data_IF_689920517411
#
_entry.id   IF_689920517411
#
_cell.length_a   1.000
_cell.length_b   1.000
_cell.length_c   1.000
_cell.angle_alpha   90.00
_cell.angle_beta   90.00
_cell.angle_gamma   90.00
#
_symmetry.space_group_name_H-M   'P 1'
#
loop_
_entity.id
_entity.type
_entity.pdbx_description
1 polymer ?
#
# COMPACT_ATOMS: atom_id res chain seq x y z
N UNK A 1 -5.55 -9.57 11.02
CA UNK A 1 -5.25 -9.10 9.87
C UNK A 1 -4.50 -7.97 9.75
N UNK A 2 -3.78 -7.16 9.70
CA UNK A 2 -3.67 -5.64 9.11
C UNK A 2 -3.81 -5.37 7.93
N UNK A 3 -4.03 -3.77 8.32
CA UNK A 3 -4.53 -3.26 6.80
C UNK A 3 -3.38 -2.25 6.23
N UNK A 4 -3.46 -2.48 4.81
CA UNK A 4 -2.35 -1.35 4.00
C UNK A 4 -3.14 -0.40 2.88
N UNK A 5 -2.81 0.50 2.85
CA UNK A 5 -2.97 1.60 1.93
C UNK A 5 -1.67 1.48 1.21
N UNK A 6 -1.82 1.28 -0.13
CA UNK A 6 -0.69 0.85 -1.18
C UNK A 6 -0.97 2.03 -1.96
N UNK A 7 0.02 3.09 -2.39
CA UNK A 7 0.07 4.16 -3.43
C UNK A 7 0.91 3.88 -4.45
N UNK A 8 0.90 4.32 -5.38
CA UNK A 8 1.78 4.38 -6.17
C UNK A 8 2.00 4.85 -7.24
N UNK A 9 2.65 4.91 -8.78
CA UNK A 9 2.67 5.47 -9.89
C UNK A 9 2.86 4.63 -10.54
N UNK A 10 2.60 4.76 -12.03
CA UNK A 10 2.96 3.87 -13.64
C UNK A 10 4.07 4.20 -13.87
N UNK A 11 5.22 3.22 -14.44
CA UNK A 11 6.07 4.20 -15.52
C UNK A 11 5.63 4.40 -16.30
N UNK A 12 6.28 4.69 -17.98
CA UNK A 12 6.42 5.27 -18.93
C UNK A 12 5.98 3.60 -19.94
N UNK A 13 6.17 2.70 -18.94
CA UNK A 13 6.26 0.84 -19.46
C UNK A 13 4.29 0.82 -19.14
N UNK A 14 4.25 1.09 -17.85
CA UNK A 14 3.17 0.86 -17.39
C UNK A 14 2.07 2.01 -18.38
N UNK A 15 2.24 3.04 -18.58
CA UNK A 15 1.06 4.05 -19.50
C UNK A 15 1.08 3.41 -21.11
N UNK A 16 2.18 2.53 -21.52
CA UNK A 16 2.16 2.12 -22.38
C UNK A 16 1.35 1.11 -22.98
N UNK A 17 1.12 0.55 -21.34
CA UNK A 17 0.44 -0.84 -21.79
C UNK A 17 -1.19 -0.02 -21.48
N UNK A 18 -1.57 0.94 -21.05
CA UNK A 18 -2.84 1.13 -20.66
C UNK A 18 -2.99 1.72 -22.31
N UNK A 19 -2.17 2.39 -23.05
CA UNK A 19 -2.53 3.01 -24.61
C UNK A 19 -2.75 1.49 -25.06
N UNK A 20 -2.05 0.20 -25.16
CA UNK A 20 -2.58 -0.72 -26.02
C UNK A 20 -3.53 -1.54 -25.87
N UNK A 21 -3.66 -1.18 -24.62
CA UNK A 21 -5.15 -2.49 -23.89
C UNK A 21 -5.81 -1.27 -22.80
N UNK A 22 -6.83 -0.02 -23.40
CA UNK A 22 -7.29 0.74 -22.24
C UNK A 22 -7.78 0.36 -21.34
N UNK A 23 -8.62 -1.00 -21.84
CA UNK A 23 -9.86 -1.35 -20.74
C UNK A 23 -9.20 -2.69 -20.02
N UNK A 24 -7.70 -2.34 -19.84
CA UNK A 24 -7.16 -3.48 -18.42
C UNK A 24 -7.77 -3.06 -17.68
N UNK A 25 -8.13 -4.38 -17.04
CA UNK A 25 -8.36 -4.57 -15.41
C UNK A 25 -7.37 -4.26 -14.21
N UNK A 26 -7.20 -3.31 -14.02
CA UNK A 26 -6.28 -3.21 -12.63
C UNK A 26 -6.21 -3.38 -11.48
N UNK A 27 -7.62 -3.65 -11.05
CA UNK A 27 -8.23 -4.19 -9.81
C UNK A 27 -7.99 -6.15 -10.06
N UNK A 28 -7.75 -6.36 -11.18
CA UNK A 28 -7.85 -7.95 -11.34
C UNK A 28 -6.40 -8.09 -11.01
N UNK A 29 -5.63 -7.36 -11.76
CA UNK A 29 -4.24 -7.81 -11.18
C UNK A 29 -3.51 -7.64 -10.20
N UNK A 30 -4.30 -6.23 -9.41
CA UNK A 30 -4.11 -6.60 -8.18
C UNK A 30 -5.03 -7.69 -7.62
N UNK A 31 -5.53 -7.78 -7.78
CA UNK A 31 -6.15 -9.03 -6.74
C UNK A 31 -5.39 -10.42 -7.40
N UNK A 32 -5.03 -10.47 -8.46
CA UNK A 32 -3.89 -12.17 -8.68
C UNK A 32 -2.90 -11.13 -7.86
N UNK A 33 -1.71 -10.64 -7.85
CA UNK A 33 -0.89 -10.34 -6.92
C UNK A 33 -1.00 -10.66 -5.85
N UNK A 34 -2.06 -10.65 -5.14
CA UNK A 34 -2.56 -10.64 -3.82
C UNK A 34 -2.38 -12.09 -3.53
N UNK A 35 -3.65 -12.58 -4.17
CA UNK A 35 -4.08 -13.92 -4.29
C UNK A 35 -2.53 -14.71 -4.30
N UNK A 36 -1.23 -14.81 -4.83
CA UNK A 36 -0.48 -15.37 -5.31
C UNK A 36 0.29 -15.08 -3.78
N UNK A 37 0.31 -14.15 -2.44
CA UNK A 37 1.41 -14.26 -1.78
C UNK A 37 -0.01 -14.81 0.00
N UNK A 38 -1.31 -14.72 -1.04
CA UNK A 38 -2.52 -14.99 0.15
C UNK A 38 -2.80 -13.56 1.02
N UNK A 39 -2.75 -13.08 0.54
CA UNK A 39 -3.39 -11.58 0.66
C UNK A 39 -4.35 -11.07 0.24
N UNK A 40 -5.43 -10.04 0.47
CA UNK A 40 -6.57 -9.84 -0.19
C UNK A 40 -6.46 -8.55 -0.18
N UNK A 41 -6.86 -8.26 -1.59
CA UNK A 41 -7.52 -6.48 -2.21
C UNK A 41 -8.63 -6.23 -1.59
N UNK A 42 -8.94 -5.02 -0.89
CA UNK A 42 -10.27 -4.43 -0.36
C UNK A 42 -10.93 -3.29 -1.67
N UNK A 43 -9.97 -2.71 -1.81
CA UNK A 43 -10.33 -2.05 -3.06
C UNK A 43 -9.09 -1.29 -3.57
N UNK A 44 -9.33 -0.95 -4.60
CA UNK A 44 -8.23 -0.20 -6.32
C UNK A 44 -9.14 0.78 -6.90
N UNK A 45 -8.60 2.04 -6.30
CA UNK A 45 -8.99 3.19 -6.90
C UNK A 45 -8.21 3.85 -7.78
N UNK A 46 -8.20 4.17 -8.97
CA UNK A 46 -6.97 5.03 -9.85
C UNK A 46 -7.37 6.70 -8.98
N UNK A 47 -6.12 7.31 -9.26
CA UNK A 47 -6.15 9.00 -8.39
C UNK A 47 -5.69 9.69 -9.38
N UNK A 48 -6.27 11.31 -9.16
CA UNK A 48 -5.13 12.24 -10.01
C UNK A 48 -5.09 13.42 -9.01
N UNK A 49 -3.33 13.36 -9.31
CA UNK A 49 -2.13 13.56 -8.08
C UNK A 49 -0.94 13.41 -8.15
N UNK A 50 -0.43 13.85 -6.61
CA UNK A 50 0.61 12.63 -6.69
C UNK A 50 1.06 10.79 -7.21
N UNK A 51 -0.04 10.54 -7.02
CA UNK A 51 -0.58 9.23 -6.93
C UNK A 51 -0.79 8.83 -8.06
N UNK A 52 -1.07 7.76 -8.94
CA UNK A 52 -1.91 7.20 -9.75
C UNK A 52 -2.71 6.26 -9.65
N UNK A 53 -2.76 5.51 -8.36
CA UNK A 53 -3.44 4.66 -7.76
C UNK A 53 -3.35 4.70 -6.60
N UNK A 54 -4.59 3.73 -5.56
CA UNK A 54 -4.41 3.85 -4.22
C UNK A 54 -5.03 2.15 -3.86
N UNK A 55 -4.55 1.62 -3.53
CA UNK A 55 -5.34 0.26 -3.10
C UNK A 55 -5.45 -0.33 -1.16
N UNK A 56 -6.52 -0.82 -1.19
CA UNK A 56 -6.33 -0.76 0.46
C UNK A 56 -6.17 -2.88 0.15
N UNK A 57 -5.00 -2.87 0.98
CA UNK A 57 -5.06 -4.22 0.86
C UNK A 57 -5.68 -4.84 2.52
N UNK A 58 -5.35 -6.47 2.61
CA UNK A 58 -5.23 -6.77 4.06
C UNK A 58 -4.27 -7.83 3.87
N UNK A 59 -3.69 -8.31 4.65
CA UNK A 59 -2.66 -9.14 5.03
C UNK A 59 -1.11 -8.92 5.84
N UNK A 60 -0.10 -9.59 5.68
CA UNK A 60 1.03 -9.18 6.73
C UNK A 60 1.76 -7.98 5.94
N UNK A 61 2.60 -7.32 6.72
CA UNK A 61 3.43 -6.53 6.05
C UNK A 61 4.43 -7.23 4.51
N UNK A 62 5.17 -8.12 5.37
CA UNK A 62 6.05 -9.27 4.44
C UNK A 62 4.97 -9.45 2.90
N UNK A 63 3.81 -9.50 2.93
CA UNK A 63 3.08 -9.93 1.89
C UNK A 63 2.78 -8.51 1.26
N UNK A 64 2.66 -7.59 1.91
CA UNK A 64 2.61 -6.42 1.01
C UNK A 64 3.69 -5.52 0.34
N UNK A 65 4.87 -5.98 1.25
CA UNK A 65 6.69 -5.40 0.76
C UNK A 65 6.71 -6.41 -0.11
N UNK A 66 6.65 -7.54 -0.26
CA UNK A 66 6.28 -8.43 -1.76
C UNK A 66 5.62 -7.70 -3.05
N UNK A 67 4.91 -7.90 -2.64
CA UNK A 67 3.88 -7.35 -3.73
C UNK A 67 4.77 -5.64 -4.37
N UNK A 68 4.96 -4.80 -3.53
CA UNK A 68 5.66 -3.80 -4.02
C UNK A 68 6.81 -4.44 -4.62
N UNK A 69 7.79 -5.34 -4.07
CA UNK A 69 9.04 -5.40 -4.78
C UNK A 69 8.56 -5.53 -5.87
N UNK A 70 8.12 -6.59 -6.27
CA UNK A 70 7.63 -7.84 -7.23
C UNK A 70 6.85 -6.63 -8.41
N UNK A 71 6.24 -6.08 -8.06
CA UNK A 71 5.42 -5.17 -8.96
C UNK A 71 6.80 -3.80 -9.83
N UNK A 72 6.99 -3.35 -8.77
CA UNK A 72 8.26 -2.53 -9.38
C UNK A 72 9.18 -2.91 -9.68
N UNK A 73 9.90 -4.23 -9.70
CA UNK A 73 10.87 -4.98 -10.87
C UNK A 73 9.75 -5.48 -12.09
N UNK A 74 8.91 -5.47 -12.21
CA UNK A 74 8.16 -5.80 -13.46
C UNK A 74 8.40 -4.70 -14.23
N UNK A 75 8.77 -3.43 -14.02
CA UNK A 75 9.46 -2.38 -14.51
C UNK A 75 7.61 -1.74 -15.03
N UNK A 76 7.03 -1.87 -14.99
CA UNK A 76 5.45 -1.60 -15.22
C UNK A 76 4.90 -0.53 -13.43
N UNK A 77 5.24 -0.25 -12.50
CA UNK A 77 5.02 0.35 -11.70
C UNK A 77 6.48 1.00 -10.74
N UNK A 78 6.39 2.30 -10.14
CA UNK A 78 7.30 2.17 -8.96
C UNK A 78 6.73 3.59 -8.24
N UNK A 79 8.12 3.95 -7.09
CA UNK A 79 7.10 5.03 -5.78
C UNK A 79 5.70 4.87 -5.04
N UNK A 80 5.91 3.01 -5.02
CA UNK A 80 5.15 2.41 -4.52
C UNK A 80 4.92 2.82 -2.71
N UNK A 81 3.84 3.40 -2.04
CA UNK A 81 4.10 3.87 -0.40
C UNK A 81 3.25 2.82 0.22
N UNK A 82 4.07 2.36 0.94
CA UNK A 82 2.59 1.12 2.02
C UNK A 82 3.01 1.97 3.25
N UNK A 83 0.95 2.44 3.83
CA UNK A 83 0.48 2.72 4.72
C UNK A 83 0.07 1.85 5.63
N UNK A 84 0.82 1.33 6.78
CA UNK A 84 -0.56 0.70 7.43
C UNK A 84 -1.67 1.41 8.00
N UNK A 85 -2.82 0.74 8.32
CA UNK A 85 -4.45 1.54 8.70
C UNK A 85 -3.85 1.24 10.31
N UNK A 86 -4.15 2.09 10.95
CA UNK A 86 -4.36 2.22 12.39
C UNK A 86 -5.28 2.53 13.50
N UNK A 87 -5.34 2.46 14.43
CA UNK A 87 -6.50 2.96 15.17
C UNK A 87 -6.07 4.40 16.02
N UNK A 88 -5.82 5.65 15.23
CA UNK A 88 -5.31 6.69 16.45
C UNK A 88 -5.22 6.72 17.57
N UNK A 89 -7.01 6.38 18.33
CA UNK A 89 -7.41 6.23 19.36
C UNK A 89 -6.56 5.60 20.21
N UNK A 90 -6.26 4.06 19.66
CA UNK A 90 -5.27 2.94 20.22
C UNK A 90 -3.90 3.67 20.24
N UNK A 91 -3.09 4.11 19.86
CA UNK A 91 -2.31 4.85 19.29
C UNK A 91 -1.75 5.97 20.86
N UNK A 92 -3.25 6.67 20.36
CA UNK A 92 -3.19 7.97 21.68
C UNK A 92 -3.12 7.27 22.70
N UNK A 93 -3.73 6.41 23.19
CA UNK A 93 -4.19 5.56 24.82
C UNK A 93 -2.51 4.89 25.33
N UNK A 94 -1.77 4.40 24.16
CA UNK A 94 -0.43 3.84 24.42
C UNK A 94 0.33 4.89 24.74
N UNK A 95 0.49 6.09 23.77
CA UNK A 95 1.23 7.15 24.01
C UNK A 95 0.55 7.84 25.40
N UNK A 96 -0.34 8.55 25.75
CA UNK A 96 -0.85 8.37 27.06
C UNK A 96 -0.29 7.82 28.51
N UNK A 97 -0.55 6.66 28.19
CA UNK A 97 0.15 5.73 29.10
C UNK A 97 1.81 5.99 29.63
N UNK A 98 2.81 5.66 28.01
CA UNK A 98 3.94 6.26 27.90
C UNK A 98 4.05 7.83 29.03
N UNK A 99 3.52 9.05 28.15
CA UNK A 99 3.66 10.07 28.69
C UNK A 99 3.20 10.44 30.52
N UNK A 100 2.69 9.66 30.94
CA UNK A 100 2.61 9.97 32.27
C UNK A 100 4.11 9.03 33.07
N UNK A 101 4.88 8.45 32.29
CA UNK A 101 5.66 7.71 33.18
C UNK A 101 7.25 8.28 32.78
N UNK A 102 7.45 8.65 31.70
CA UNK A 102 8.59 8.29 30.65
C UNK A 102 9.61 9.57 31.12
N UNK A 103 10.42 10.32 31.52
CA UNK A 103 11.11 10.87 32.00
C UNK A 103 12.08 11.31 30.70
N UNK A 104 11.99 12.38 30.02
CA UNK A 104 12.74 12.99 28.79
C UNK A 104 14.21 13.24 29.47
N UNK A 105 15.61 13.19 28.75
CA UNK A 105 17.32 13.03 29.08
C UNK A 105 17.21 14.81 29.76
N UNK A 106 17.79 14.21 30.65
CA UNK A 106 18.32 15.38 32.15
C UNK A 106 17.32 15.55 33.35
N UNK A 107 15.90 14.74 33.19
CA UNK A 107 14.98 14.89 33.63
C UNK A 107 14.80 13.91 35.35
#
# INVERSE_FOLDING_TARGET
>A
MAKFYMMGNYTTQGFQGFLKDPKSDRSKAAQAAADAVGAKVISYTGLRGAYDFIVLAEGTFEQAAGIKMATEASGALCNITICEAISINDVAGNAAKIAGSYKGPGK
#
